data_IF_929552044521
#
_entry.id   IF_929552044521
#
_cell.length_a   1.000
_cell.length_b   1.000
_cell.length_c   1.000
_cell.angle_alpha   90.00
_cell.angle_beta   90.00
_cell.angle_gamma   90.00
#
_symmetry.space_group_name_H-M   'P 1'
#
loop_
_entity.id
_entity.type
_entity.pdbx_description
1 polymer ?
#
# COMPACT_ATOMS: atom_id res chain seq x y z
N UNK A 1 -9.97 6.12 22.93
CA UNK A 1 -10.65 5.21 22.90
C UNK A 1 -11.43 4.78 22.15
N UNK A 2 -12.03 5.72 21.35
CA UNK A 2 -12.38 5.00 19.82
C UNK A 2 -11.59 4.38 18.73
N UNK A 3 -10.15 5.48 18.62
CA UNK A 3 -9.32 5.34 17.62
C UNK A 3 -8.89 3.97 17.92
N UNK A 4 -8.69 3.92 19.11
CA UNK A 4 -7.49 2.44 19.00
C UNK A 4 -8.35 1.23 18.97
N UNK A 5 -9.60 1.17 19.62
CA UNK A 5 -10.87 0.04 18.80
C UNK A 5 -11.03 0.19 17.50
N UNK A 6 -10.92 1.16 16.44
CA UNK A 6 -10.98 0.97 15.07
C UNK A 6 -10.13 0.69 14.84
N UNK A 7 -8.74 0.87 15.11
CA UNK A 7 -7.38 0.19 14.97
C UNK A 7 -7.21 -1.06 15.00
N UNK A 8 -7.81 -1.45 15.83
CA UNK A 8 -7.66 -2.90 16.43
C UNK A 8 -8.72 -4.13 15.43
N UNK A 9 -9.51 -3.68 15.63
CA UNK A 9 -10.99 -4.39 14.02
C UNK A 9 -10.57 -3.70 12.92
N UNK A 10 -9.87 -3.23 12.87
CA UNK A 10 -9.06 -2.78 11.09
C UNK A 10 -7.99 -3.80 10.92
N UNK A 11 -7.13 -4.03 12.25
CA UNK A 11 -6.23 -5.42 11.50
C UNK A 11 -6.86 -7.08 11.83
N UNK A 12 -7.83 -6.73 12.79
CA UNK A 12 -8.60 -8.17 12.65
C UNK A 12 -8.76 -8.59 11.27
N UNK A 13 -9.77 -7.61 10.51
CA UNK A 13 -10.34 -7.77 9.97
C UNK A 13 -9.26 -7.63 8.43
N UNK A 14 -8.44 -7.02 8.23
CA UNK A 14 -7.51 -7.34 7.26
C UNK A 14 -6.23 -8.62 7.27
N UNK A 15 -6.41 -8.84 8.68
CA UNK A 15 -5.54 -10.50 8.98
C UNK A 15 -6.91 -11.21 7.94
N UNK A 16 -8.19 -11.45 8.13
CA UNK A 16 -8.84 -12.10 8.04
C UNK A 16 -9.32 -12.31 6.27
N UNK A 17 -8.85 -11.26 5.82
CA UNK A 17 -9.04 -11.29 4.26
C UNK A 17 -7.81 -11.74 3.93
N UNK A 18 -6.47 -11.51 4.45
CA UNK A 18 -5.27 -12.46 4.21
C UNK A 18 -5.68 -13.23 4.74
N UNK A 19 -5.74 -13.71 5.57
CA UNK A 19 -5.83 -15.47 5.96
C UNK A 19 -6.74 -16.49 4.55
N UNK A 20 -7.83 -15.60 4.27
CA UNK A 20 -8.97 -16.00 3.07
C UNK A 20 -7.84 -16.30 2.40
N UNK A 21 -7.51 -15.14 1.53
CA UNK A 21 -6.10 -15.51 0.58
C UNK A 21 -5.70 -16.48 0.07
N UNK A 22 -4.67 -16.50 1.50
CA UNK A 22 -3.42 -17.76 1.41
C UNK A 22 -4.25 -18.70 1.49
N UNK A 23 -4.86 -18.96 2.78
CA UNK A 23 -5.78 -20.71 3.21
C UNK A 23 -6.56 -21.12 1.51
N UNK A 24 -7.68 -20.25 0.85
CA UNK A 24 -8.03 -20.71 -0.26
C UNK A 24 -7.41 -20.77 -1.44
N UNK A 25 -6.72 -19.80 -1.62
CA UNK A 25 -6.32 -19.54 -3.20
C UNK A 25 -4.33 -20.05 -3.41
N UNK A 26 -3.66 -19.95 -2.09
CA UNK A 26 -2.21 -19.87 -2.16
C UNK A 26 -1.46 -21.17 -1.96
N UNK A 27 -2.03 -22.01 -0.79
CA UNK A 27 -1.68 -23.11 -0.17
C UNK A 27 -2.38 -24.29 -1.67
N UNK A 28 -3.53 -24.33 -1.92
CA UNK A 28 -4.50 -25.42 -2.62
C UNK A 28 -3.58 -25.34 -3.98
N UNK A 29 -2.98 -24.40 -4.64
CA UNK A 29 -1.96 -24.37 -5.51
C UNK A 29 -0.38 -24.50 -5.88
N UNK A 30 -0.15 -24.44 -4.83
CA UNK A 30 1.36 -24.94 -4.22
C UNK A 30 2.23 -23.39 -4.70
N UNK A 31 1.22 -22.06 -4.76
CA UNK A 31 1.70 -20.90 -4.81
C UNK A 31 2.60 -20.64 -3.73
N UNK A 32 3.91 -20.03 -4.03
CA UNK A 32 4.59 -19.68 -2.67
C UNK A 32 4.37 -18.25 -2.48
N UNK A 33 4.78 -17.56 -1.13
CA UNK A 33 4.61 -16.50 -1.18
C UNK A 33 6.20 -16.05 -0.76
N UNK A 34 6.93 -14.71 -0.97
CA UNK A 34 7.97 -14.31 -0.35
C UNK A 34 8.34 -14.31 1.11
N UNK A 35 9.20 -13.47 1.61
CA UNK A 35 9.57 -13.15 3.03
C UNK A 35 9.21 -14.48 3.91
N UNK A 36 8.75 -14.36 5.47
CA UNK A 36 9.03 -15.11 6.29
C UNK A 36 7.61 -16.17 6.33
N UNK A 37 6.72 -15.78 5.54
CA UNK A 37 5.18 -16.21 5.16
C UNK A 37 5.93 -17.64 3.96
N UNK A 38 6.70 -17.22 3.36
CA UNK A 38 7.34 -18.01 2.46
C UNK A 38 8.13 -19.74 3.00
N UNK A 39 9.02 -19.39 4.53
CA UNK A 39 9.54 -20.26 4.32
C UNK A 39 8.62 -20.99 5.22
N UNK A 40 7.36 -20.68 6.17
CA UNK A 40 6.40 -20.86 6.66
C UNK A 40 5.75 -22.16 5.52
N UNK A 41 5.39 -21.90 4.40
CA UNK A 41 5.05 -22.30 3.19
C UNK A 41 5.77 -23.43 2.99
N UNK A 42 7.10 -23.00 2.83
CA UNK A 42 8.64 -24.08 2.34
C UNK A 42 8.61 -25.66 3.62
N UNK A 43 8.47 -24.91 4.88
CA UNK A 43 7.73 -26.11 6.07
C UNK A 43 6.69 -26.70 5.98
N UNK A 44 5.55 -25.70 6.13
CA UNK A 44 4.16 -26.61 5.45
C UNK A 44 4.53 -27.82 4.02
N UNK A 45 4.99 -27.14 2.93
CA UNK A 45 5.45 -28.27 1.88
C UNK A 45 5.93 -29.25 2.15
N UNK A 46 7.47 -29.58 3.56
CA UNK A 46 8.32 -30.42 3.60
C UNK A 46 7.86 -31.29 4.92
N UNK A 47 7.48 -30.81 5.62
CA UNK A 47 7.45 -31.16 7.14
C UNK A 47 6.30 -31.32 7.48
N UNK A 48 5.04 -30.45 6.82
CA UNK A 48 3.41 -31.21 7.11
C UNK A 48 3.43 -30.27 8.62
N UNK A 49 3.71 -28.96 8.77
CA UNK A 49 4.16 -27.95 10.67
C UNK A 49 2.88 -26.91 9.62
N UNK A 50 1.81 -27.07 10.70
CA UNK A 50 0.58 -26.26 10.44
C UNK A 50 1.37 -24.50 10.09
N UNK A 51 0.91 -23.95 9.22
CA UNK A 51 1.18 -22.51 8.85
C UNK A 51 1.63 -21.35 10.07
N UNK A 52 0.02 -21.56 10.88
CA UNK A 52 -0.35 -20.92 11.70
C UNK A 52 0.90 -21.12 12.90
N UNK A 53 1.18 -22.18 13.00
CA UNK A 53 2.16 -22.26 14.12
C UNK A 53 3.40 -21.61 13.49
N UNK A 54 4.05 -21.83 12.36
CA UNK A 54 5.50 -21.97 11.98
C UNK A 54 5.21 -20.05 12.14
N UNK A 55 4.59 -19.65 11.17
CA UNK A 55 4.23 -17.72 11.50
C UNK A 55 4.74 -17.89 13.03
N UNK A 56 3.79 -17.99 13.66
CA UNK A 56 4.19 -17.32 15.51
C UNK A 56 5.61 -17.17 15.52
N UNK A 57 6.07 -19.02 15.12
CA UNK A 57 7.63 -19.12 15.94
C UNK A 57 8.91 -18.38 15.46
N UNK A 58 8.58 -17.86 13.48
CA UNK A 58 9.52 -17.48 12.64
C UNK A 58 9.33 -15.62 12.96
N UNK A 59 8.43 -15.19 13.89
CA UNK A 59 8.13 -13.43 14.36
C UNK A 59 9.01 -13.44 15.34
N UNK A 60 9.25 -14.66 15.88
CA UNK A 60 9.91 -14.29 17.29
C UNK A 60 10.92 -13.26 17.60
N UNK A 61 11.56 -13.75 16.93
CA UNK A 61 13.12 -12.77 16.66
C UNK A 61 12.93 -11.32 15.93
N UNK A 62 11.90 -11.37 14.54
CA UNK A 62 11.28 -10.33 14.32
C UNK A 62 11.00 -9.24 15.17
N UNK A 63 10.02 -9.40 16.16
CA UNK A 63 9.08 -8.49 17.10
C UNK A 63 9.93 -8.06 18.11
N UNK A 64 11.10 -8.78 18.31
CA UNK A 64 12.19 -8.32 19.51
C UNK A 64 13.22 -6.89 18.44
N UNK A 65 13.49 -7.01 17.35
CA UNK A 65 13.81 -6.34 16.53
C UNK A 65 13.02 -5.25 16.17
N UNK A 66 11.44 -5.56 15.84
CA UNK A 66 10.67 -4.27 15.83
C UNK A 66 10.39 -3.77 17.11
N UNK A 67 10.41 -4.01 17.74
CA UNK A 67 10.40 -3.38 19.79
C UNK A 67 11.64 -2.06 19.90
N UNK A 68 12.99 -2.75 19.28
CA UNK A 68 14.28 -1.97 19.31
C UNK A 68 14.26 -0.82 18.70
N UNK A 69 13.64 -0.99 17.68
CA UNK A 69 13.65 -0.39 16.72
C UNK A 69 12.45 1.00 16.62
N UNK A 70 11.50 0.41 16.86
CA UNK A 70 9.64 1.26 16.85
C UNK A 70 9.68 1.72 18.46
N UNK A 71 9.67 0.75 18.96
CA UNK A 71 9.18 1.23 20.32
C UNK A 71 8.14 0.31 20.93
N UNK A 72 7.68 0.19 22.02
CA UNK A 72 6.57 -0.77 22.30
C UNK A 72 5.00 -0.39 21.44
N UNK A 73 4.94 0.88 21.13
CA UNK A 73 3.64 0.68 20.38
C UNK A 73 3.33 -0.32 19.13
N UNK A 74 4.28 0.13 18.38
CA UNK A 74 4.37 -1.03 17.21
C UNK A 74 4.78 -2.21 17.38
N UNK A 75 5.23 -2.56 18.42
CA UNK A 75 5.36 -4.24 18.99
C UNK A 75 3.91 -4.56 19.18
N UNK A 76 3.14 -3.66 19.95
CA UNK A 76 1.52 -4.21 20.23
C UNK A 76 1.01 -4.44 19.05
N UNK A 77 1.08 -3.36 18.41
CA UNK A 77 0.01 -3.60 17.07
C UNK A 77 1.26 -4.70 15.69
N UNK A 78 1.72 -5.46 16.04
CA UNK A 78 2.72 -6.33 15.29
C UNK A 78 1.98 -7.44 15.81
N UNK A 79 2.59 -7.98 17.29
CA UNK A 79 2.01 -8.86 17.75
C UNK A 79 0.09 -9.35 17.53
N UNK A 80 -0.93 -8.28 17.63
CA UNK A 80 -1.91 -8.43 17.41
C UNK A 80 -1.81 -8.61 16.07
N UNK A 81 -1.04 -8.26 14.59
CA UNK A 81 -1.80 -8.66 13.63
C UNK A 81 -0.96 -10.28 13.34
N UNK A 82 0.06 -10.69 13.77
CA UNK A 82 0.47 -12.21 13.52
C UNK A 82 -0.45 -12.86 14.75
N UNK A 83 -0.91 -12.45 15.53
CA UNK A 83 -1.83 -13.39 16.42
C UNK A 83 -2.80 -13.42 15.76
N UNK A 84 -3.49 -12.36 15.31
CA UNK A 84 -4.94 -12.27 14.42
C UNK A 84 -4.63 -13.10 13.31
N UNK A 85 -4.00 -13.06 12.37
CA UNK A 85 -3.59 -14.03 11.50
C UNK A 85 -3.29 -15.17 11.36
N UNK A 86 -2.77 -15.74 12.84
CA UNK A 86 -2.74 -17.24 13.06
C UNK A 86 -3.94 -17.70 13.46
N UNK A 87 -4.62 -16.94 14.04
CA UNK A 87 -5.78 -17.01 14.73
C UNK A 87 -7.02 -17.98 13.37
N UNK A 88 -6.57 -16.53 12.08
CA UNK A 88 -7.79 -16.88 11.23
C UNK A 88 -7.02 -17.82 10.39
N UNK A 89 -5.74 -18.18 10.11
CA UNK A 89 -5.61 -19.48 9.45
C UNK A 89 -5.73 -20.79 10.03
N UNK A 90 -5.79 -20.99 11.39
CA UNK A 90 -5.90 -22.25 11.98
C UNK A 90 -7.86 -22.14 12.02
N UNK A 91 -8.42 -21.10 11.85
CA UNK A 91 -9.99 -21.07 11.44
C UNK A 91 -9.91 -21.90 10.02
N UNK A 92 -9.38 -21.25 8.82
CA UNK A 92 -9.81 -21.15 7.75
C UNK A 92 -8.97 -22.59 7.54
N UNK A 93 -8.20 -23.33 8.12
CA UNK A 93 -7.72 -24.61 7.93
C UNK A 93 -8.87 -25.77 7.98
N UNK A 94 -9.49 -25.35 8.77
CA UNK A 94 -10.85 -26.54 9.10
C UNK A 94 -11.48 -26.77 8.54
N UNK A 95 -12.16 -25.37 7.45
CA UNK A 95 -13.21 -24.79 7.11
C UNK A 95 -12.81 -25.04 5.83
N UNK A 96 -13.69 -26.73 4.86
CA UNK A 96 -13.07 -26.62 4.15
C UNK A 96 -13.80 -26.06 2.70
N UNK A 97 -13.26 -25.46 2.09
CA UNK A 97 -13.79 -24.54 0.93
C UNK A 97 -12.88 -24.63 -0.20
N UNK A 98 -13.65 -24.96 -1.18
CA UNK A 98 -12.96 -24.99 -2.32
C UNK A 98 -13.56 -24.06 -3.31
N UNK A 99 -12.67 -23.81 -4.23
CA UNK A 99 -13.19 -23.00 -5.28
C UNK A 99 -12.20 -23.44 -6.84
N UNK A 100 -13.25 -24.15 -7.34
CA UNK A 100 -12.46 -24.45 -8.45
C UNK A 100 -12.27 -23.25 -9.43
N UNK A 101 -10.79 -23.37 -9.86
CA UNK A 101 -10.80 -22.36 -11.01
C UNK A 101 -9.81 -23.10 -12.35
N UNK A 102 -10.01 -24.52 -12.27
CA UNK A 102 -9.81 -25.09 -13.46
C UNK A 102 -8.19 -25.42 -13.72
N UNK A 103 -7.52 -25.09 -12.15
CA UNK A 103 -5.98 -25.16 -12.55
C UNK A 103 -5.27 -23.58 -12.97
N UNK A 104 -6.25 -22.99 -13.59
CA UNK A 104 -5.65 -21.14 -13.72
C UNK A 104 -4.89 -20.63 -13.05
N UNK A 105 -3.45 -20.84 -12.98
CA UNK A 105 -2.29 -20.21 -11.71
C UNK A 105 -2.50 -18.79 -12.27
N UNK A 106 -3.18 -17.84 -13.27
CA UNK A 106 -3.35 -16.38 -13.26
C UNK A 106 -4.14 -15.82 -13.12
N UNK A 107 -5.31 -16.90 -13.15
CA UNK A 107 -6.54 -16.70 -12.20
C UNK A 107 -6.29 -16.16 -10.76
N UNK A 108 -5.96 -17.35 -9.96
CA UNK A 108 -4.95 -17.68 -8.97
C UNK A 108 -4.29 -16.67 -8.24
N UNK A 109 -3.43 -16.56 -8.77
CA UNK A 109 -2.16 -15.24 -8.88
C UNK A 109 -2.93 -14.02 -8.89
N UNK A 110 -3.64 -13.83 -9.88
CA UNK A 110 -4.68 -12.11 -9.83
C UNK A 110 -5.39 -12.40 -8.37
N UNK A 111 -6.59 -13.36 -7.99
CA UNK A 111 -7.21 -13.30 -7.17
C UNK A 111 -6.42 -12.95 -5.80
N UNK A 112 -5.68 -14.26 -5.76
CA UNK A 112 -4.87 -14.31 -4.46
C UNK A 112 -4.25 -12.55 -4.06
N UNK A 113 -3.31 -12.21 -5.19
CA UNK A 113 -2.66 -11.49 -4.61
C UNK A 113 -3.24 -9.93 -4.25
N UNK A 114 -4.55 -9.84 -5.05
CA UNK A 114 -5.63 -8.99 -4.75
C UNK A 114 -5.78 -8.81 -3.18
N UNK A 115 -5.80 -10.31 -2.55
CA UNK A 115 -6.93 -10.36 -1.32
C UNK A 115 -5.66 -10.38 -0.47
N UNK A 116 -4.33 -10.76 -1.09
CA UNK A 116 -3.27 -10.43 0.36
C UNK A 116 -2.91 -9.11 0.70
N UNK A 117 -2.89 -8.53 -0.98
CA UNK A 117 -2.36 -7.17 -0.72
C UNK A 117 -3.33 -6.20 -0.11
N UNK A 118 -4.59 -6.56 -0.19
CA UNK A 118 -5.72 -5.96 0.25
C UNK A 118 -5.72 -5.99 1.89
N UNK A 119 -5.72 -7.17 2.53
CA UNK A 119 -5.25 -7.19 3.74
C UNK A 119 -3.93 -6.86 4.25
N UNK A 120 -3.13 -7.05 3.60
CA UNK A 120 -1.79 -6.33 4.34
C UNK A 120 -2.19 -4.84 4.21
N UNK A 121 -2.63 -4.49 2.72
CA UNK A 121 -2.66 -2.60 2.77
C UNK A 121 -3.73 -1.88 3.86
N UNK A 122 -4.43 -3.32 4.09
CA UNK A 122 -5.57 -2.57 5.37
C UNK A 122 -4.76 -2.37 6.52
N UNK A 123 -3.96 -3.66 7.33
CA UNK A 123 -2.96 -3.73 8.33
C UNK A 123 -2.02 -3.05 8.37
N UNK A 124 -1.09 -2.13 7.50
CA UNK A 124 -0.10 -1.25 7.47
C UNK A 124 -0.96 0.11 7.32
N UNK A 125 -1.98 0.11 6.82
CA UNK A 125 -2.64 1.38 7.32
C UNK A 125 -3.30 1.81 8.58
N UNK A 126 -3.50 0.82 9.49
CA UNK A 126 -3.85 0.44 10.65
C UNK A 126 -2.88 1.13 11.51
N UNK A 127 -1.41 1.03 11.34
CA UNK A 127 -0.27 1.00 12.05
C UNK A 127 -0.04 -0.77 12.32
N UNK A 128 -0.86 -1.64 11.81
CA UNK A 128 -0.03 -2.84 12.05
C UNK A 128 1.04 -3.55 11.08
N UNK A 129 1.37 -5.22 11.34
CA UNK A 129 1.82 -5.64 10.49
C UNK A 129 1.56 -7.07 11.09
N UNK A 130 1.62 -8.07 9.57
CA UNK A 130 1.33 -9.61 10.16
C UNK A 130 3.23 -10.66 10.38
N UNK A 131 3.89 -9.21 10.55
CA UNK A 131 5.28 -9.95 11.19
C UNK A 131 6.21 -10.34 9.79
N UNK A 132 7.19 -10.92 10.19
CA UNK A 132 7.76 -11.73 8.87
C UNK A 132 8.69 -10.59 8.42
N UNK A 133 8.88 -10.40 6.76
CA UNK A 133 9.38 -9.61 5.74
C UNK A 133 8.40 -7.69 5.88
N UNK A 134 7.35 -8.08 6.59
CA UNK A 134 6.66 -6.96 6.45
C UNK A 134 7.56 -5.97 7.53
N UNK A 135 8.11 -6.18 8.59
CA UNK A 135 9.28 -5.25 10.19
C UNK A 135 10.22 -5.12 9.10
N UNK A 136 10.80 -5.82 8.36
CA UNK A 136 12.13 -5.47 7.66
C UNK A 136 11.87 -4.27 6.68
N UNK A 137 10.83 -4.73 5.83
CA UNK A 137 10.34 -3.57 4.56
C UNK A 137 9.69 -2.26 5.42
N UNK A 138 9.33 -2.14 6.60
CA UNK A 138 9.08 -0.82 7.32
C UNK A 138 10.18 -0.88 7.63
N UNK A 139 11.56 -1.34 8.33
CA UNK A 139 12.32 -1.18 8.88
C UNK A 139 13.26 -0.18 7.69
N UNK A 140 13.81 -1.12 6.91
CA UNK A 140 14.27 -0.41 5.07
C UNK A 140 12.96 1.17 4.51
N UNK A 141 11.74 1.05 5.05
CA UNK A 141 11.24 2.23 4.45
C UNK A 141 11.18 3.18 5.73
N UNK A 142 11.46 3.36 7.00
CA UNK A 142 11.90 4.22 7.80
C UNK A 142 13.14 5.36 7.60
N UNK A 143 14.21 4.50 6.15
CA UNK A 143 15.73 5.23 6.29
C UNK A 143 15.82 5.52 4.85
N UNK A 144 15.04 5.11 3.76
CA UNK A 144 15.33 4.88 2.41
C UNK A 144 14.16 5.64 1.77
N UNK A 145 13.19 6.30 2.42
CA UNK A 145 12.23 6.51 1.41
C UNK A 145 11.04 5.63 0.71
N UNK A 146 11.35 4.39 0.07
CA UNK A 146 11.52 3.50 -0.86
C UNK A 146 10.05 3.11 0.01
N UNK A 147 8.65 2.67 -0.95
CA UNK A 147 7.62 2.25 -0.56
C UNK A 147 7.80 0.99 0.33
N UNK A 148 6.88 0.71 1.40
CA UNK A 148 6.56 -0.92 1.79
C UNK A 148 6.35 -1.53 0.89
N UNK A 149 5.80 -1.84 0.21
CA UNK A 149 5.05 -2.59 -1.50
C UNK A 149 6.41 -3.22 -2.15
N UNK A 150 6.97 -1.90 -2.76
CA UNK A 150 8.48 -2.33 -3.31
C UNK A 150 9.34 -2.88 -2.74
N UNK A 151 9.19 -2.67 -1.46
CA UNK A 151 10.93 -3.02 -0.81
C UNK A 151 10.25 -4.62 -0.41
N UNK A 152 8.77 -5.01 -0.51
CA UNK A 152 8.65 -6.39 0.13
C UNK A 152 8.99 -6.95 -1.20
N UNK A 153 8.26 -6.59 -2.15
CA UNK A 153 8.59 -6.73 -3.47
C UNK A 153 10.02 -7.48 -3.94
N UNK A 154 10.51 -6.48 -3.07
CA UNK A 154 12.40 -6.89 -3.68
C UNK A 154 13.38 -7.97 -2.54
N UNK A 155 12.46 -7.93 -1.29
CA UNK A 155 12.77 -9.20 -0.67
C UNK A 155 11.89 -10.25 -0.42
N UNK A 156 11.02 -10.66 -1.38
CA UNK A 156 10.43 -11.07 -1.69
C UNK A 156 10.70 -11.75 -2.96
N UNK A 157 11.43 -11.49 -3.95
CA UNK A 157 12.26 -11.73 -4.94
C UNK A 157 13.70 -12.69 -4.87
N UNK A 158 14.12 -11.87 -3.82
CA UNK A 158 15.37 -12.70 -3.58
C UNK A 158 15.17 -14.10 -2.37
N UNK A 159 13.93 -14.16 -1.80
CA UNK A 159 13.94 -15.39 -1.53
C UNK A 159 13.16 -16.83 -2.78
N UNK A 160 12.17 -15.70 -3.37
CA UNK A 160 11.41 -16.77 -4.54
C UNK A 160 12.92 -17.40 -5.37
N UNK A 161 13.85 -16.43 -5.79
CA UNK A 161 15.48 -17.14 -6.54
C UNK A 161 15.97 -18.44 -5.74
N UNK A 162 16.48 -18.07 -4.50
CA UNK A 162 16.67 -19.15 -3.41
C UNK A 162 15.21 -20.82 -3.69
N UNK A 163 13.88 -20.25 -4.01
CA UNK A 163 13.06 -21.16 -3.86
C UNK A 163 13.28 -21.32 -5.39
N UNK A 164 14.01 -21.35 -6.36
CA UNK A 164 13.98 -21.41 -7.70
C UNK A 164 15.05 -22.46 -8.30
N UNK A 165 15.90 -21.89 -6.78
CA UNK A 165 17.50 -22.94 -7.11
C UNK A 165 16.73 -24.38 -6.02
N UNK A 166 16.35 -24.29 -4.97
CA UNK A 166 16.02 -25.67 -4.48
C UNK A 166 14.71 -27.02 -5.06
N UNK A 167 13.49 -26.04 -6.08
CA UNK A 167 12.77 -26.47 -6.38
C UNK A 167 12.64 -26.89 -7.87
N UNK A 168 13.77 -26.26 -8.45
CA UNK A 168 13.67 -25.79 -9.80
C UNK A 168 12.45 -26.03 -10.69
N UNK A 169 10.84 -25.19 -10.45
CA UNK A 169 10.01 -25.50 -10.79
C UNK A 169 10.11 -23.57 -11.56
N UNK A 170 10.58 -23.50 -12.56
CA UNK A 170 10.52 -21.51 -13.18
C UNK A 170 8.76 -21.44 -13.58
N UNK A 171 8.04 -22.77 -13.70
CA UNK A 171 6.64 -22.15 -13.55
C UNK A 171 5.91 -21.24 -12.47
N UNK A 172 5.88 -22.25 -11.72
CA UNK A 172 5.61 -21.56 -10.05
C UNK A 172 6.14 -20.38 -10.01
N UNK A 173 7.71 -20.29 -9.50
CA UNK A 173 8.37 -19.27 -9.26
C UNK A 173 7.64 -17.94 -10.60
N UNK A 174 7.31 -18.18 -11.48
CA UNK A 174 6.63 -16.95 -12.49
C UNK A 174 5.49 -16.39 -12.08
N UNK A 175 4.31 -17.66 -11.78
CA UNK A 175 2.96 -17.34 -10.99
C UNK A 175 3.45 -16.82 -10.01
N UNK A 176 3.57 -17.01 -8.63
CA UNK A 176 4.24 -16.49 -7.53
C UNK A 176 4.90 -14.84 -7.52
N UNK A 177 5.62 -14.50 -8.90
CA UNK A 177 6.60 -13.51 -9.13
C UNK A 177 5.10 -11.94 -9.20
N UNK A 178 3.99 -13.18 -9.98
CA UNK A 178 2.80 -12.42 -11.26
C UNK A 178 2.16 -12.21 -9.36
N UNK A 179 2.08 -12.59 -8.60
CA UNK A 179 1.11 -12.80 -7.44
C UNK A 179 1.71 -11.65 -6.57
N UNK A 180 2.98 -11.62 -6.22
CA UNK A 180 3.63 -10.65 -5.44
C UNK A 180 3.97 -9.41 -6.26
N UNK A 181 3.87 -9.39 -7.19
CA UNK A 181 4.01 -7.94 -7.74
C UNK A 181 2.33 -7.47 -7.73
N UNK A 182 1.81 -8.52 -7.50
CA UNK A 182 0.10 -7.49 -7.75
C UNK A 182 -0.40 -7.36 -5.83
N UNK A 183 0.50 -8.39 -5.52
CA UNK A 183 -0.12 -7.97 -4.06
C UNK A 183 0.93 -6.72 -3.49
N UNK A 184 2.14 -6.41 -3.77
CA UNK A 184 3.19 -5.13 -3.84
C UNK A 184 2.21 -3.68 -3.84
N UNK A 185 1.78 -4.12 -5.41
CA UNK A 185 0.78 -2.69 -5.92
C UNK A 185 -0.50 -2.74 -5.64
N UNK A 186 -1.18 -3.42 -4.66
CA UNK A 186 -2.44 -3.19 -4.17
C UNK A 186 -1.89 -2.62 -2.52
N UNK A 187 -0.76 -3.00 -2.31
CA UNK A 187 -0.72 -2.15 -1.00
C UNK A 187 -0.30 -0.98 -1.00
N UNK A 188 0.90 -0.76 -1.99
CA UNK A 188 0.93 0.56 -1.96
C UNK A 188 -0.16 1.50 -2.38
N UNK A 189 -1.05 0.77 -3.76
CA UNK A 189 -2.49 2.06 -3.73
C UNK A 189 -2.75 2.05 -2.51
N UNK A 190 -3.43 1.09 -1.34
CA UNK A 190 -3.93 1.56 -0.16
C UNK A 190 -3.24 2.74 0.80
N UNK A 191 -1.91 2.24 0.62
CA UNK A 191 -0.72 3.35 1.36
C UNK A 191 -0.94 4.50 0.64
N UNK A 192 -0.99 4.71 -0.26
CA UNK A 192 -1.06 6.39 -1.33
C UNK A 192 -2.48 6.89 -0.95
N UNK A 193 -3.53 6.18 -0.96
CA UNK A 193 -4.56 6.24 -1.09
C UNK A 193 -5.43 6.91 -0.41
N UNK A 194 -4.76 8.35 0.49
CA UNK A 194 -5.77 9.05 1.05
C UNK A 194 -5.25 11.01 1.08
N UNK A 195 -4.24 10.53 0.67
CA UNK A 195 -3.25 11.94 0.62
C UNK A 195 -2.26 12.32 -0.58
N UNK A 196 -2.72 11.06 -1.85
CA UNK A 196 -2.19 11.75 -3.04
C UNK A 196 -3.07 12.77 -3.48
N UNK A 197 -2.41 14.01 -4.28
CA UNK A 197 -3.11 15.18 -4.76
C UNK A 197 -2.18 15.07 -6.10
N UNK A 198 -2.76 16.39 -6.83
CA UNK A 198 -2.35 16.63 -7.60
C UNK A 198 -2.03 17.98 -7.73
N UNK A 199 -0.88 18.12 -7.90
CA UNK A 199 -0.45 19.81 -7.86
C UNK A 199 -0.68 20.32 -9.63
N UNK A 200 -1.42 21.54 -9.74
CA UNK A 200 -1.44 22.24 -11.11
C UNK A 200 -0.78 23.40 -10.81
N UNK A 201 -0.25 23.33 -11.74
CA UNK A 201 0.93 25.00 -12.05
C UNK A 201 0.35 25.66 -13.37
N UNK A 202 -0.31 26.61 -13.62
CA UNK A 202 -0.86 26.57 -14.69
C UNK A 202 -0.53 28.37 -15.06
N UNK A 203 -0.37 28.32 -16.58
CA UNK A 203 -0.17 29.57 -16.74
C UNK A 203 -1.32 30.38 -17.53
N UNK A 204 -1.59 31.40 -17.26
CA UNK A 204 -3.09 31.96 -18.14
C UNK A 204 -3.44 33.59 -17.92
N UNK A 205 -3.92 33.87 -19.18
CA UNK A 205 -4.42 35.20 -19.01
C UNK A 205 -5.49 36.19 -18.34
N UNK A 206 -6.20 35.08 -17.61
CA UNK A 206 -7.45 35.35 -16.92
C UNK A 206 -7.18 34.40 -15.73
N UNK A 207 -5.70 35.23 -14.96
CA UNK A 207 -5.50 34.59 -13.63
C UNK A 207 -6.56 34.63 -12.57
N UNK A 208 -7.16 35.50 -12.22
CA UNK A 208 -7.89 35.93 -11.62
C UNK A 208 -9.22 35.27 -11.22
N UNK A 209 -9.60 35.31 -12.22
CA UNK A 209 -11.25 34.92 -13.02
C UNK A 209 -11.38 33.46 -12.88
N UNK A 210 -10.02 32.64 -12.73
CA UNK A 210 -9.42 31.12 -13.29
C UNK A 210 -9.46 30.72 -11.00
N UNK A 211 -9.05 31.86 -10.66
CA UNK A 211 -8.59 31.39 -9.05
C UNK A 211 -10.04 31.69 -8.24
N UNK A 212 -11.04 32.89 -8.71
CA UNK A 212 -12.37 32.97 -7.66
C UNK A 212 -13.03 31.77 -8.45
N UNK A 213 -12.86 31.03 -9.84
CA UNK A 213 -13.26 29.78 -9.69
C UNK A 213 -12.88 28.66 -9.52
N UNK A 214 -11.96 28.38 -9.18
CA UNK A 214 -11.19 27.24 -8.45
C UNK A 214 -11.79 27.10 -7.16
N UNK A 215 -11.60 27.94 -6.40
CA UNK A 215 -12.17 28.15 -5.01
C UNK A 215 -13.94 28.18 -5.04
N UNK A 216 -14.46 28.81 -5.74
CA UNK A 216 -15.64 29.12 -5.87
C UNK A 216 -16.37 27.27 -6.12
N UNK A 217 -16.08 26.95 -7.13
CA UNK A 217 -16.53 25.10 -8.06
C UNK A 217 -15.51 23.88 -6.97
N UNK A 218 -14.01 24.03 -6.21
CA UNK A 218 -13.64 23.25 -6.03
C UNK A 218 -13.73 23.62 -4.49
N UNK A 219 -13.87 24.58 -3.80
CA UNK A 219 -13.21 24.80 -2.47
C UNK A 219 -11.93 24.85 -2.26
N UNK A 220 -10.94 24.91 -3.10
CA UNK A 220 -9.41 24.61 -3.38
C UNK A 220 -8.49 26.37 -3.04
N UNK A 221 -7.86 25.93 -1.81
CA UNK A 221 -6.92 27.35 -2.22
C UNK A 221 -5.67 27.93 -3.21
N UNK A 222 -5.64 28.73 -3.35
CA UNK A 222 -5.01 28.60 -5.36
C UNK A 222 -3.73 29.98 -4.41
N UNK A 223 -2.19 29.94 -4.71
CA UNK A 223 -1.28 30.25 -4.82
C UNK A 223 -1.24 31.36 -6.18
N UNK A 224 -0.76 32.48 -6.06
CA UNK A 224 -0.17 33.40 -7.01
C UNK A 224 1.16 33.28 -6.81
N UNK A 225 2.32 32.59 -8.10
CA UNK A 225 3.31 33.06 -8.07
C UNK A 225 3.74 33.79 -9.19
N UNK A 226 4.45 34.45 -8.89
CA UNK A 226 5.13 35.83 -9.97
C UNK A 226 6.15 35.67 -10.68
N UNK A 227 6.47 35.47 -12.22
CA UNK A 227 7.24 34.86 -13.37
C UNK A 227 7.37 35.88 -14.21
N UNK A 228 7.77 36.21 -14.88
CA UNK A 228 8.54 36.72 -16.26
C UNK A 228 8.31 35.85 -17.16
N UNK A 229 8.05 35.86 -18.34
CA UNK A 229 7.92 35.56 -19.46
C UNK A 229 9.02 35.34 -20.14
N UNK A 230 10.19 34.98 -20.63
CA UNK A 230 11.49 35.04 -21.27
C UNK A 230 11.28 35.67 -22.29
N UNK A 231 10.50 35.38 -23.09
CA UNK A 231 10.47 35.72 -24.43
C UNK A 231 9.64 37.40 -24.32
N UNK A 232 8.40 37.18 -24.14
CA UNK A 232 7.29 38.26 -24.06
C UNK A 232 8.07 39.24 -22.90
N UNK A 233 8.71 39.03 -21.97
CA UNK A 233 9.15 40.22 -21.03
C UNK A 233 7.88 40.40 -20.11
N UNK A 234 6.75 40.02 -20.57
CA UNK A 234 5.88 40.73 -19.74
C UNK A 234 5.52 39.90 -18.03
N UNK A 235 5.08 40.31 -17.43
CA UNK A 235 4.99 39.63 -16.03
C UNK A 235 3.91 38.80 -16.12
N UNK A 236 3.71 37.65 -15.70
CA UNK A 236 2.79 36.27 -15.56
C UNK A 236 2.20 36.09 -14.13
N UNK A 237 1.33 35.93 -13.83
CA UNK A 237 0.73 35.43 -12.45
C UNK A 237 0.57 34.09 -12.91
N UNK A 238 1.21 32.92 -12.06
CA UNK A 238 1.43 31.35 -12.45
C UNK A 238 0.24 31.19 -11.26
N UNK A 239 -0.77 30.20 -11.43
CA UNK A 239 -1.63 29.88 -10.53
C UNK A 239 -0.83 28.38 -10.01
N UNK A 240 -0.91 28.67 -8.77
CA UNK A 240 -0.38 27.07 -8.18
C UNK A 240 -1.83 26.77 -7.29
N UNK A 241 -2.24 25.47 -7.62
CA UNK A 241 -2.94 24.76 -6.75
C UNK A 241 -3.17 23.07 -6.88
N UNK A 242 -3.08 22.92 -5.69
CA UNK A 242 -3.47 21.63 -5.24
C UNK A 242 -4.67 20.95 -5.28
N UNK A 243 -5.17 19.81 -6.00
CA UNK A 243 -6.22 19.35 -5.96
C UNK A 243 -6.34 17.64 -5.72
N UNK A 244 -7.49 17.11 -5.12
CA UNK A 244 -7.03 15.57 -4.78
C UNK A 244 -7.43 14.80 -6.37
N UNK A 245 -7.05 13.68 -6.19
CA UNK A 245 -7.26 12.69 -7.63
C UNK A 245 -8.59 12.98 -8.65
N UNK A 246 -9.93 12.97 -7.42
CA UNK A 246 -11.25 12.84 -7.93
C UNK A 246 -11.18 14.01 -8.77
N UNK A 247 -10.89 14.99 -8.33
CA UNK A 247 -11.27 16.75 -8.61
C UNK A 247 -10.52 16.86 -10.00
N UNK A 248 -9.30 16.07 -10.16
CA UNK A 248 -8.33 16.82 -11.82
C UNK A 248 -9.11 16.68 -13.04
N UNK A 249 -10.19 15.86 -13.25
CA UNK A 249 -11.13 16.04 -14.24
C UNK A 249 -11.61 17.23 -14.11
N UNK A 250 -12.77 17.42 -13.36
CA UNK A 250 -13.53 18.96 -12.77
C UNK A 250 -12.58 20.00 -13.29
N UNK A 251 -11.24 20.17 -12.67
CA UNK A 251 -10.35 21.02 -12.65
C UNK A 251 -9.69 21.17 -13.96
N UNK A 252 -9.47 20.19 -14.89
CA UNK A 252 -9.41 20.54 -16.21
C UNK A 252 -10.18 20.94 -17.40
N UNK A 253 -11.54 20.65 -16.80
CA UNK A 253 -12.46 21.83 -17.33
C UNK A 253 -12.89 22.48 -17.00
N UNK A 254 -12.91 22.84 -16.12
CA UNK A 254 -12.92 24.69 -15.31
C UNK A 254 -11.71 25.47 -16.14
N UNK A 255 -10.75 24.95 -15.92
CA UNK A 255 -9.43 25.79 -16.54
C UNK A 255 -9.15 25.63 -18.51
N UNK A 256 -9.93 24.56 -18.87
CA UNK A 256 -10.19 24.69 -20.45
C UNK A 256 -11.69 25.30 -20.86
N UNK A 257 -12.29 25.70 -19.73
CA UNK A 257 -13.57 26.52 -19.98
C UNK A 257 -13.54 27.98 -20.04
N UNK A 258 -12.51 28.50 -19.22
CA UNK A 258 -12.11 29.77 -18.74
C UNK A 258 -10.82 30.01 -19.55
N UNK A 259 -10.00 29.71 -19.91
CA UNK A 259 -8.44 29.93 -20.75
C UNK A 259 -8.32 28.22 -21.92
N UNK A 260 -9.07 28.20 -22.84
CA UNK A 260 -8.47 27.09 -24.09
C UNK A 260 -7.16 27.11 -23.94
N UNK A 261 -6.27 28.37 -23.75
CA UNK A 261 -4.67 28.07 -24.06
C UNK A 261 -3.72 28.84 -23.23
N UNK A 262 -4.65 27.99 -21.84
CA UNK A 262 -3.85 28.00 -20.67
C UNK A 262 -2.93 26.89 -20.99
N UNK A 263 -1.64 27.34 -20.47
CA UNK A 263 -0.39 26.14 -20.08
C UNK A 263 -0.80 25.52 -18.77
N UNK A 264 -0.52 24.07 -19.01
CA UNK A 264 -0.87 23.37 -17.56
C UNK A 264 0.42 22.72 -17.28
N UNK A 265 0.57 22.55 -16.24
CA UNK A 265 1.98 21.18 -15.48
C UNK A 265 1.08 20.66 -14.76
N UNK A 266 0.99 19.47 -14.87
CA UNK A 266 0.42 18.42 -13.41
C UNK A 266 1.21 18.07 -12.88
N UNK A 267 1.31 17.68 -11.62
CA UNK A 267 2.44 17.08 -11.04
C UNK A 267 1.86 16.06 -10.02
N UNK A 268 2.70 15.15 -9.40
CA UNK A 268 1.90 14.09 -8.59
C UNK A 268 2.74 14.92 -6.91
N UNK A 269 1.87 14.99 -6.24
CA UNK A 269 1.94 15.26 -5.11
C UNK A 269 1.47 13.84 -3.89
N UNK A 270 2.67 13.12 -3.90
CA UNK A 270 2.70 12.10 -2.92
C UNK A 270 1.91 12.35 -1.23
N UNK A 271 2.50 13.07 -1.20
CA UNK A 271 1.80 13.66 0.06
C UNK A 271 1.77 15.21 0.45
N UNK A 272 0.36 15.20 1.11
CA UNK A 272 0.02 16.89 1.39
C UNK A 272 -0.63 16.65 2.74
N UNK A 273 0.24 17.55 3.28
CA UNK A 273 -0.32 17.91 4.80
C UNK A 273 -0.78 19.52 5.00
N UNK A 274 -1.84 19.70 5.91
CA UNK A 274 -2.33 21.03 6.03
C UNK A 274 -3.56 20.58 5.58
N UNK A 275 -4.08 22.86 5.72
CA UNK A 275 -5.68 22.53 6.04
C UNK A 275 -6.52 22.47 4.19
N UNK A 276 -7.08 21.50 4.15
CA UNK A 276 -8.16 21.29 3.36
C UNK A 276 -8.08 19.75 2.62
N UNK A 277 -6.26 19.16 3.16
CA UNK A 277 -6.57 17.74 3.31
C UNK A 277 -6.02 17.06 4.45
N UNK A 278 -4.89 16.98 4.72
CA UNK A 278 -5.04 16.55 6.16
C UNK A 278 -4.31 17.54 7.16
N UNK A 279 -4.92 17.66 8.59
CA UNK A 279 -4.01 17.89 9.95
C UNK A 279 -3.13 17.39 10.37
N UNK A 280 -1.83 17.39 10.29
CA UNK A 280 -0.85 16.70 11.22
C UNK A 280 -1.27 16.75 12.67
N UNK A 281 -2.06 16.25 13.04
CA UNK A 281 -2.04 16.27 14.50
C UNK A 281 -0.84 16.48 15.81
N UNK A 282 -0.54 17.33 16.10
CA UNK A 282 0.74 17.35 16.88
C UNK A 282 0.47 16.40 17.85
N UNK A 283 1.37 15.36 17.83
CA UNK A 283 1.66 14.46 18.98
C UNK A 283 2.16 15.32 20.15
N UNK A 284 1.00 15.32 20.96
CA UNK A 284 1.80 16.34 22.13
C UNK A 284 2.75 15.78 23.12
N UNK A 285 3.57 15.69 23.19
CA UNK A 285 4.21 15.76 24.21
C UNK A 285 4.36 15.07 25.09
#
# INVERSE_FOLDING_TARGET
MLRHIKSILTIIFGAAIYAFGLTYFVVPHHLFEGGATGITLITYYLFNIPISLMNLLINIPLFILAWKIFGSKTLYTSLLGTVSLSIWLAIFEKIPLHFNLEGDLVIVALVAGVLLGLGLGVIFNAGGTTGGTDIVARILNKYTNISVGKLLFALDFLILMLILIIFQDLRLVTYTLLFDFIVSRVIDLIGEGGYAGKGFMIITQKPMELADKINEELGRGVTFISGQGYYSQKDLKIIYCIVARNEMIKMKELIHTIDPRAFITITEAHEILGEGFTFVKEENS
#
